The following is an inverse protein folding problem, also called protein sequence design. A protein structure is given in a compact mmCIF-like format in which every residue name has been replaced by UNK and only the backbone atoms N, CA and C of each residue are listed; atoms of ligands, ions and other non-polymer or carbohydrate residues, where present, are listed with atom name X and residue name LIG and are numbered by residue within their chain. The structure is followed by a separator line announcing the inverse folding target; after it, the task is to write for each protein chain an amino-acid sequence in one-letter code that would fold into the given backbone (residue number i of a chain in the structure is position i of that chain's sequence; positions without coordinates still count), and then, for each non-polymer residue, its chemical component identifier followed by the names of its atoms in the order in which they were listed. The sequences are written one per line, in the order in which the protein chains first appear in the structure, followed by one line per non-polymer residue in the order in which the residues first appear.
data_IF_588797838911
#
_entry.id   IF_588797838911
#
_cell.length_a   1.000
_cell.length_b   1.000
_cell.length_c   1.000
_cell.angle_alpha   90.00
_cell.angle_beta   90.00
_cell.angle_gamma   90.00
#
_symmetry.space_group_name_H-M   'P 1'
#
loop_
_entity.id
_entity.type
_entity.pdbx_description
1 polymer ?
#
# COMPACT_ATOMS: atom_id res chain seq x y z
N UNK A 1 36.84 6.63 -5.65
CA UNK A 1 36.71 5.18 -5.93
C UNK A 1 36.30 4.68 -5.02
N UNK A 2 34.77 4.25 -4.73
CA UNK A 2 34.25 2.99 -3.44
C UNK A 2 34.61 1.82 -3.81
N UNK A 3 35.59 0.87 -3.82
CA UNK A 3 35.95 -0.51 -4.46
C UNK A 3 35.06 -1.93 -4.21
N UNK A 4 33.62 -1.45 -3.88
CA UNK A 4 32.96 -2.51 -3.31
C UNK A 4 31.00 -2.49 -3.17
N UNK A 5 31.00 -1.74 -4.24
CA UNK A 5 29.62 -1.68 -4.49
C UNK A 5 29.22 -1.74 -6.01
N UNK A 6 30.02 -2.02 -7.22
CA UNK A 6 29.26 -2.49 -8.51
C UNK A 6 29.28 -3.97 -8.75
N UNK A 7 29.80 -5.07 -7.40
CA UNK A 7 30.06 -6.78 -8.65
C UNK A 7 28.05 -7.05 -8.62
N UNK A 8 27.54 -6.62 -7.25
CA UNK A 8 26.15 -7.35 -7.68
C UNK A 8 25.10 -7.08 -9.13
N UNK A 9 25.12 -6.26 -9.27
CA UNK A 9 24.22 -5.88 -10.40
C UNK A 9 25.09 -5.67 -12.10
N UNK A 10 26.54 -5.75 -12.02
CA UNK A 10 27.17 -5.12 -13.15
C UNK A 10 27.25 -6.58 -13.97
N UNK A 11 26.12 -7.42 -13.61
CA UNK A 11 26.48 -9.38 -14.26
C UNK A 11 25.05 -9.65 -13.92
N UNK A 12 23.81 -8.53 -14.09
CA UNK A 12 22.61 -8.76 -13.44
C UNK A 12 21.92 -9.81 -14.64
N UNK A 13 21.34 -11.00 -13.92
CA UNK A 13 20.73 -11.68 -14.75
C UNK A 13 19.38 -11.19 -14.59
N UNK A 14 18.82 -11.26 -15.65
CA UNK A 14 17.19 -11.25 -16.20
C UNK A 14 16.36 -12.46 -15.97
N UNK A 15 15.74 -12.45 -15.30
CA UNK A 15 14.67 -13.70 -15.08
C UNK A 15 13.49 -13.00 -15.57
N UNK A 16 12.88 -13.38 -16.09
CA UNK A 16 11.07 -13.32 -16.62
C UNK A 16 10.18 -13.99 -15.68
N UNK A 17 9.21 -13.25 -15.02
CA UNK A 17 8.46 -14.08 -14.50
C UNK A 17 7.28 -13.88 -14.86
N UNK A 18 6.21 -14.01 -15.31
CA UNK A 18 5.05 -15.12 -16.08
C UNK A 18 4.05 -15.72 -15.05
N UNK A 19 2.54 -15.28 -15.18
CA UNK A 19 1.66 -16.29 -15.25
C UNK A 19 1.98 -17.46 -16.16
N UNK A 20 2.49 -18.73 -16.19
CA UNK A 20 2.29 -19.82 -16.64
C UNK A 20 0.87 -20.16 -17.15
N UNK A 21 -0.37 -19.53 -16.43
CA UNK A 21 -1.53 -19.93 -16.85
C UNK A 21 -2.05 -18.99 -17.63
N UNK A 22 -1.93 -17.58 -17.85
CA UNK A 22 -2.11 -16.54 -18.29
C UNK A 22 -2.63 -16.40 -19.40
N UNK A 23 -3.82 -15.82 -20.04
CA UNK A 23 -4.16 -15.42 -20.86
C UNK A 23 -3.38 -14.38 -21.64
N UNK A 24 -2.84 -13.85 -22.91
CA UNK A 24 -2.14 -12.79 -22.58
C UNK A 24 -2.47 -11.50 -22.13
N UNK A 25 -3.26 -11.11 -21.26
CA UNK A 25 -3.61 -9.69 -20.68
C UNK A 25 -3.93 -9.52 -19.42
N UNK A 26 -3.31 -10.32 -18.11
CA UNK A 26 -3.70 -9.52 -17.10
C UNK A 26 -3.17 -8.72 -16.17
N UNK A 27 -2.37 -7.69 -16.62
CA UNK A 27 -2.01 -6.79 -16.01
C UNK A 27 -1.13 -6.71 -15.07
N UNK A 28 -0.11 -7.49 -15.46
CA UNK A 28 0.95 -8.11 -14.09
C UNK A 28 1.68 -6.99 -13.96
N UNK A 29 1.61 -6.64 -12.51
CA UNK A 29 2.47 -5.90 -12.10
C UNK A 29 2.36 -4.36 -12.36
N UNK A 30 0.93 -4.18 -13.15
CA UNK A 30 0.79 -2.93 -13.42
C UNK A 30 0.81 -2.02 -12.08
N UNK A 31 0.35 -2.37 -10.86
CA UNK A 31 -0.14 -1.29 -10.25
C UNK A 31 1.30 -1.36 -9.20
N UNK A 32 2.63 -2.34 -9.66
CA UNK A 32 3.40 -2.62 -8.63
C UNK A 32 3.88 -4.03 -7.61
N UNK A 33 5.00 -3.79 -7.52
CA UNK A 33 5.22 -5.23 -6.69
C UNK A 33 5.71 -4.84 -5.20
N UNK A 34 6.29 -5.90 -4.64
CA UNK A 34 6.47 -6.03 -3.22
C UNK A 34 7.26 -7.39 -2.82
N UNK A 35 8.65 -6.79 -2.15
CA UNK A 35 9.51 -8.20 -1.79
C UNK A 35 9.38 -8.67 -0.43
N UNK A 36 10.01 -8.92 -0.30
CA UNK A 36 10.25 -9.68 1.41
C UNK A 36 11.20 -8.62 1.72
N UNK A 37 12.03 -8.43 2.67
CA UNK A 37 13.02 -8.01 3.56
C UNK A 37 14.50 -8.66 3.20
N UNK A 38 14.18 -9.84 2.81
CA UNK A 38 15.12 -11.10 2.64
C UNK A 38 15.26 -11.09 1.33
N UNK A 39 14.65 -10.72 0.52
CA UNK A 39 14.62 -10.97 -1.48
C UNK A 39 14.13 -12.19 -1.77
N UNK A 40 13.41 -12.95 -0.82
CA UNK A 40 13.15 -14.81 -1.65
C UNK A 40 11.69 -15.10 -1.36
N UNK A 41 10.84 -13.57 -1.26
CA UNK A 41 9.87 -13.83 -1.61
C UNK A 41 8.79 -12.54 -2.85
N UNK A 42 8.58 -12.65 -3.79
CA UNK A 42 8.06 -11.23 -4.33
C UNK A 42 6.68 -11.53 -4.71
N UNK A 43 5.75 -10.50 -4.37
CA UNK A 43 4.31 -10.36 -4.92
C UNK A 43 4.22 -9.45 -5.89
N UNK A 44 2.93 -9.75 -6.57
CA UNK A 44 2.75 -8.70 -7.40
C UNK A 44 1.32 -9.25 -7.99
N UNK A 45 0.21 -7.89 -8.27
CA UNK A 45 -1.26 -7.91 -8.74
C UNK A 45 -1.16 -8.22 -10.01
N UNK A 46 -2.02 -9.26 -10.59
CA UNK A 46 -2.66 -9.39 -11.81
C UNK A 46 -4.08 -9.39 -12.03
N UNK A 47 -4.72 -7.81 -11.85
CA UNK A 47 -5.96 -7.70 -11.92
C UNK A 47 -7.31 -7.90 -13.31
N UNK A 48 -6.09 -8.49 -14.03
CA UNK A 48 -6.68 -8.94 -15.47
C UNK A 48 -6.98 -10.54 -15.13
N UNK A 49 -6.62 -11.26 -14.11
CA UNK A 49 -7.17 -12.59 -14.18
C UNK A 49 -8.36 -13.21 -13.66
N UNK A 50 -8.87 -13.76 -14.79
CA UNK A 50 -10.18 -14.12 -14.71
C UNK A 50 -10.26 -15.33 -13.71
N UNK A 51 -9.49 -15.87 -13.07
CA UNK A 51 -9.75 -17.52 -12.48
C UNK A 51 -10.74 -17.52 -11.75
N UNK A 52 -11.42 -17.00 -10.94
CA UNK A 52 -12.62 -17.06 -10.45
C UNK A 52 -13.82 -15.99 -10.32
N UNK A 53 -13.51 -15.58 -11.69
CA UNK A 53 -14.66 -14.72 -12.04
C UNK A 53 -14.33 -13.97 -13.41
N UNK A 54 -15.21 -12.98 -13.98
CA UNK A 54 -15.03 -11.61 -14.75
C UNK A 54 -14.57 -10.77 -14.04
N UNK A 55 -13.32 -10.50 -13.98
CA UNK A 55 -12.93 -8.82 -13.78
C UNK A 55 -12.34 -9.36 -12.33
N UNK A 56 -11.72 -10.69 -12.19
CA UNK A 56 -11.94 -10.94 -10.40
C UNK A 56 -10.28 -11.27 -9.80
N UNK A 57 -9.23 -10.78 -10.73
CA UNK A 57 -7.31 -10.64 -10.10
C UNK A 57 -7.25 -11.45 -9.33
N UNK A 58 -6.12 -11.19 -9.47
CA UNK A 58 -5.48 -12.34 -8.49
C UNK A 58 -4.24 -11.56 -8.06
N UNK A 59 -3.54 -12.10 -6.70
CA UNK A 59 -1.88 -11.98 -6.61
C UNK A 59 -1.15 -12.84 -6.80
N UNK A 60 -0.38 -13.12 -7.47
CA UNK A 60 0.88 -13.94 -8.13
C UNK A 60 2.36 -13.92 -6.78
N UNK A 61 2.58 -15.14 -6.38
CA UNK A 61 3.63 -15.14 -5.07
C UNK A 61 4.76 -15.98 -5.21
N UNK A 62 5.91 -14.85 -5.93
CA UNK A 62 6.98 -16.21 -6.13
C UNK A 62 7.82 -16.54 -4.82
N UNK A 63 8.58 -17.42 -4.70
CA UNK A 63 8.83 -17.82 -3.94
C UNK A 63 10.43 -18.46 -4.19
N UNK A 64 11.80 -18.28 -4.00
CA UNK A 64 12.72 -18.82 -4.72
C UNK A 64 13.45 -19.63 -3.29
N UNK A 65 14.20 -20.32 -3.01
CA UNK A 65 14.56 -21.00 -1.83
C UNK A 65 15.27 -20.65 -1.22
N UNK A 66 16.40 -19.49 -1.90
CA UNK A 66 17.45 -19.30 -1.21
C UNK A 66 18.39 -17.91 -2.13
N UNK A 67 19.40 -17.19 -1.33
CA UNK A 67 19.74 -16.18 -2.25
C UNK A 67 20.79 -16.48 -3.51
N UNK A 68 21.18 -17.74 -3.39
CA UNK A 68 22.00 -18.17 -4.57
C UNK A 68 21.62 -18.59 -5.71
N UNK A 69 20.08 -18.72 -5.50
CA UNK A 69 19.15 -19.18 -6.99
C UNK A 69 18.18 -17.89 -7.21
N UNK A 70 18.22 -17.76 -8.74
CA UNK A 70 17.55 -16.70 -9.00
C UNK A 70 16.25 -17.07 -9.40
N UNK A 71 15.02 -16.21 -9.73
CA UNK A 71 13.63 -16.69 -9.66
C UNK A 71 13.26 -17.52 -10.62
N UNK A 72 14.05 -17.73 -11.62
CA UNK A 72 13.52 -19.11 -12.51
C UNK A 72 13.67 -20.33 -12.28
N UNK A 73 13.64 -20.71 -10.69
CA UNK A 73 13.59 -21.92 -10.24
C UNK A 73 12.55 -21.56 -9.07
N UNK A 74 11.41 -20.68 -8.82
CA UNK A 74 10.86 -20.41 -7.87
C UNK A 74 9.45 -20.97 -8.18
N UNK A 75 9.22 -21.17 -6.56
CA UNK A 75 7.62 -21.83 -6.79
C UNK A 75 6.87 -20.54 -6.82
N UNK A 76 5.41 -20.81 -7.80
CA UNK A 76 4.62 -19.84 -7.66
C UNK A 76 3.36 -20.58 -7.16
N UNK A 77 2.64 -19.37 -6.57
CA UNK A 77 0.99 -19.79 -5.29
C UNK A 77 0.97 -18.33 -6.27
N UNK A 78 -0.72 -18.40 -5.96
CA UNK A 78 -1.98 -17.43 -6.21
C UNK A 78 -2.56 -17.48 -5.29
N UNK A 79 -3.07 -16.33 -4.77
CA UNK A 79 -3.92 -15.98 -3.89
C UNK A 79 -5.13 -14.99 -4.46
N UNK A 80 -6.62 -14.99 -4.26
CA UNK A 80 -7.99 -14.61 -4.92
C UNK A 80 -8.75 -14.53 -3.85
N UNK A 81 -9.55 -13.59 -4.33
CA UNK A 81 -10.57 -12.97 -3.27
C UNK A 81 -11.87 -13.91 -3.75
N UNK A 82 -12.49 -14.44 -2.33
CA UNK A 82 -13.18 -15.75 -2.30
C UNK A 82 -14.69 -15.06 -2.88
N UNK A 83 -14.83 -13.89 -3.01
CA UNK A 83 -16.08 -13.14 -3.73
C UNK A 83 -16.18 -13.30 -5.54
N UNK A 84 -14.99 -13.75 -6.18
CA UNK A 84 -14.68 -13.73 -7.50
C UNK A 84 -15.14 -12.53 -8.39
N UNK A 85 -16.45 -12.48 -9.45
CA UNK A 85 -16.62 -11.80 -9.84
C UNK A 85 -16.30 -10.32 -9.54
N UNK A 86 -15.67 -9.93 -10.67
CA UNK A 86 -15.89 -8.03 -10.32
C UNK A 86 -14.98 -7.41 -8.55
N UNK A 87 -13.99 -8.48 -8.53
CA UNK A 87 -13.39 -8.30 -7.40
C UNK A 87 -11.82 -7.32 -8.05
N UNK A 88 -11.59 -7.45 -9.00
CA UNK A 88 -10.52 -7.36 -9.63
C UNK A 88 -8.71 -6.80 -8.55
N UNK A 89 -9.15 -7.73 -7.70
CA UNK A 89 -8.18 -8.42 -6.63
C UNK A 89 -6.34 -7.66 -7.74
N UNK A 90 -5.83 -7.04 -6.69
CA UNK A 90 -4.47 -6.60 -7.89
C UNK A 90 -4.72 -5.26 -8.23
N UNK A 91 -5.43 -4.82 -9.03
CA UNK A 91 -5.53 -3.30 -8.98
C UNK A 91 -5.16 -1.87 -8.06
N UNK A 92 -4.26 -2.73 -7.45
CA UNK A 92 -3.83 -1.16 -6.38
C UNK A 92 -2.17 -2.10 -5.94
N UNK A 93 -1.64 -1.18 -5.10
CA UNK A 93 -0.36 -1.67 -4.64
C UNK A 93 -0.35 -2.51 -3.59
N UNK A 94 0.66 -3.66 -3.76
CA UNK A 94 0.39 -4.63 -2.67
C UNK A 94 1.65 -4.77 -1.62
N UNK A 95 1.13 -5.19 -0.40
CA UNK A 95 1.81 -5.30 0.70
C UNK A 95 2.54 -6.44 1.48
N UNK A 96 3.66 -6.98 1.54
CA UNK A 96 4.19 -8.38 2.16
C UNK A 96 5.01 -7.72 3.55
N UNK A 97 4.71 -8.43 4.52
CA UNK A 97 5.63 -8.06 5.55
C UNK A 97 7.06 -8.51 5.45
N UNK A 98 8.02 -8.26 6.48
CA UNK A 98 9.61 -8.64 6.06
C UNK A 98 9.78 -10.22 5.97
N UNK A 99 9.03 -10.86 6.79
CA UNK A 99 8.93 -12.21 6.83
C UNK A 99 8.27 -13.23 5.90
N UNK A 100 7.59 -12.09 5.07
CA UNK A 100 6.50 -12.64 3.82
C UNK A 100 5.40 -13.49 4.42
N UNK A 101 5.65 -13.37 6.05
CA UNK A 101 4.27 -14.17 6.66
C UNK A 101 2.46 -13.78 6.79
N UNK A 102 2.68 -12.51 6.37
CA UNK A 102 1.14 -11.42 6.10
C UNK A 102 1.39 -11.29 4.17
N UNK A 103 0.08 -11.23 4.03
CA UNK A 103 0.13 -10.63 2.69
C UNK A 103 -1.41 -9.79 2.65
N UNK A 104 -0.97 -7.84 2.28
CA UNK A 104 -2.23 -7.36 2.30
C UNK A 104 -2.38 -7.17 0.36
N UNK A 105 -3.41 -6.92 0.20
CA UNK A 105 -3.56 -6.54 -1.28
C UNK A 105 -4.98 -5.74 -1.22
N UNK A 106 -5.19 -4.80 -2.54
CA UNK A 106 -6.12 -4.12 -2.40
C UNK A 106 -6.97 -4.58 -3.46
N UNK A 107 -8.80 -4.41 -2.93
CA UNK A 107 -9.76 -4.16 -3.91
C UNK A 107 -10.83 -5.61 -4.28
N UNK A 108 -12.09 -5.25 -4.20
CA UNK A 108 -13.24 -6.44 -4.86
C UNK A 108 -14.25 -5.09 -4.60
N UNK A 109 -14.94 -4.77 -5.11
CA UNK A 109 -16.63 -3.98 -5.00
C UNK A 109 -17.33 -4.56 -4.34
N UNK A 110 -17.68 -4.23 -3.49
CA UNK A 110 -18.76 -5.14 -2.48
C UNK A 110 -19.78 -4.23 -2.62
N UNK A 111 -20.82 -5.49 -3.36
CA UNK A 111 -22.12 -5.62 -3.67
C UNK A 111 -23.01 -5.08 -2.66
N UNK A 112 -22.61 -4.44 -1.39
CA UNK A 112 -24.04 -3.85 -0.33
C UNK A 112 -23.61 -2.32 -0.01
N UNK A 113 -22.88 -1.83 -1.10
CA UNK A 113 -22.66 -0.27 -1.05
C UNK A 113 -21.36 0.19 -2.68
N UNK A 114 -22.16 0.67 -3.52
CA UNK A 114 -21.90 0.77 -4.98
C UNK A 114 -20.25 1.47 -4.51
N UNK A 115 -19.26 1.07 -4.88
CA UNK A 115 -17.53 1.51 -4.74
C UNK A 115 -16.89 1.01 -3.62
N UNK A 116 -17.85 0.46 -2.45
CA UNK A 116 -16.50 0.96 -1.14
C UNK A 116 -15.55 0.72 -0.68
N UNK A 117 -14.94 -0.74 -1.79
CA UNK A 117 -13.67 -1.55 -1.96
C UNK A 117 -13.24 -1.57 -0.56
N UNK A 118 -12.28 -2.46 -0.49
CA UNK A 118 -12.33 -3.66 0.53
C UNK A 118 -10.57 -3.91 0.19
N UNK A 119 -9.76 -4.44 1.91
CA UNK A 119 -8.59 -4.79 2.00
C UNK A 119 -8.44 -6.39 2.14
N UNK A 120 -8.07 -7.41 1.40
CA UNK A 120 -7.71 -8.75 1.78
C UNK A 120 -6.57 -8.80 2.55
N UNK A 121 -6.49 -9.70 3.38
CA UNK A 121 -5.03 -10.14 4.37
C UNK A 121 -5.04 -11.50 4.44
N UNK A 122 -4.25 -12.36 3.80
CA UNK A 122 -3.00 -13.84 3.71
C UNK A 122 -2.43 -13.57 4.96
N UNK A 123 -2.89 -14.62 5.56
CA UNK A 123 -1.49 -15.39 6.50
C UNK A 123 -0.84 -16.78 6.23
N UNK A 124 0.13 -16.72 6.49
CA UNK A 124 0.52 -18.44 6.50
C UNK A 124 1.87 -18.77 7.85
N UNK A 125 1.22 -19.89 8.49
CA UNK A 125 2.45 -20.19 9.49
C UNK A 125 4.18 -19.80 9.54
N UNK A 126 4.81 -20.31 8.02
CA UNK A 126 5.88 -20.05 7.46
C UNK A 126 6.05 -20.29 6.09
N UNK A 127 7.06 -19.80 5.81
CA UNK A 127 7.05 -19.78 4.12
C UNK A 127 7.19 -20.96 3.04
N UNK A 128 7.20 -22.26 3.91
CA UNK A 128 6.93 -23.32 3.24
C UNK A 128 5.28 -23.79 3.48
N UNK A 129 4.57 -22.89 3.91
CA UNK A 129 3.15 -23.48 4.06
C UNK A 129 2.34 -22.33 2.76
N UNK A 130 1.44 -22.63 2.11
CA UNK A 130 0.32 -21.85 1.69
C UNK A 130 -0.66 -20.97 2.74
N UNK A 131 -0.54 -19.91 1.88
CA UNK A 131 -1.89 -18.51 2.71
C UNK A 131 -2.62 -19.19 3.10
N UNK A 132 -3.28 -18.93 4.27
CA UNK A 132 -5.06 -19.13 4.42
C UNK A 132 -5.97 -18.54 3.85
N UNK A 133 -7.30 -18.89 3.91
CA UNK A 133 -8.08 -17.85 3.50
C UNK A 133 -7.67 -16.24 3.88
N UNK A 134 -8.57 -15.44 3.15
CA UNK A 134 -7.91 -13.96 3.38
C UNK A 134 -9.23 -13.95 4.87
N UNK A 135 -8.73 -12.60 4.89
CA UNK A 135 -9.93 -11.44 6.13
C UNK A 135 -10.04 -10.70 5.43
N UNK A 136 -11.09 -10.64 4.97
CA UNK A 136 -11.57 -9.10 4.36
C UNK A 136 -12.05 -7.96 5.50
N UNK A 137 -11.19 -6.73 5.27
CA UNK A 137 -11.35 -5.25 5.88
C UNK A 137 -12.11 -4.81 4.98
N UNK A 138 -13.11 -4.00 6.36
CA UNK A 138 -13.65 -2.57 6.04
C UNK A 138 -13.85 -1.71 6.59
N UNK A 139 -14.09 -0.82 6.15
CA UNK A 139 -14.60 0.73 7.02
C UNK A 139 -15.85 1.43 6.81
N UNK A 140 -16.24 1.45 7.38
CA UNK A 140 -17.35 2.91 7.73
C UNK A 140 -17.59 4.06 6.81
N UNK A 141 -18.25 4.37 5.73
CA UNK A 141 -17.79 5.70 5.07
C UNK A 141 -16.69 5.40 4.20
N UNK A 142 -16.08 4.39 3.94
CA UNK A 142 -15.79 4.20 2.51
C UNK A 142 -15.92 4.32 1.31
N UNK A 143 -15.30 4.88 0.61
CA UNK A 143 -15.44 4.69 -0.57
C UNK A 143 -14.21 4.20 -1.83
N UNK A 144 -14.46 3.46 -2.39
CA UNK A 144 -13.15 3.27 -3.54
C UNK A 144 -11.58 3.08 -2.32
N UNK A 145 -12.28 1.97 -1.31
CA UNK A 145 -11.14 2.41 -0.34
C UNK A 145 -10.01 0.83 -0.47
N UNK A 146 -8.72 1.04 -0.75
CA UNK A 146 -7.49 0.65 -0.92
C UNK A 146 -7.30 1.07 -2.21
N UNK A 147 -7.73 2.18 -3.17
CA UNK A 147 -7.45 2.04 -4.64
C UNK A 147 -6.01 2.84 -4.70
N UNK A 148 -5.32 3.35 -4.06
CA UNK A 148 -4.10 3.73 -3.97
C UNK A 148 -2.69 2.84 -3.81
N UNK A 149 -3.62 1.62 -3.22
CA UNK A 149 -2.65 0.51 -2.08
C UNK A 149 -3.12 0.66 -1.03
N UNK A 150 -2.21 -0.30 -0.53
CA UNK A 150 -1.89 -0.79 0.56
C UNK A 150 -0.40 -0.76 1.31
N UNK A 151 -0.11 -0.48 2.60
CA UNK A 151 1.12 -0.38 3.04
C UNK A 151 0.85 -0.95 4.40
N UNK A 152 2.11 -1.64 4.89
CA UNK A 152 1.98 -2.60 6.07
C UNK A 152 3.42 -2.37 6.60
N UNK A 153 2.98 -2.37 8.10
CA UNK A 153 4.67 -2.42 8.57
C UNK A 153 5.37 -3.45 8.89
N UNK A 154 6.83 -3.86 8.76
CA UNK A 154 7.61 -4.99 9.01
C UNK A 154 7.16 -6.02 9.10
N UNK A 155 6.54 -6.15 10.56
CA UNK A 155 6.07 -7.17 11.32
C UNK A 155 4.84 -7.64 11.32
N UNK A 156 4.25 -6.93 10.00
CA UNK A 156 2.92 -7.68 9.63
C UNK A 156 1.58 -6.99 10.49
N UNK A 157 2.25 -6.03 11.46
CA UNK A 157 0.88 -6.14 12.28
C UNK A 157 -0.21 -4.46 12.43
N UNK A 158 0.58 -3.70 11.24
CA UNK A 158 -0.19 -2.40 10.77
C UNK A 158 -0.67 -2.61 9.97
N UNK A 159 -1.43 -2.12 8.92
CA UNK A 159 -2.28 -1.94 7.71
C UNK A 159 -2.34 -0.75 7.97
N UNK A 160 -2.48 -0.21 6.78
CA UNK A 160 -2.81 1.39 6.32
C UNK A 160 -3.50 1.18 4.80
N UNK A 161 -4.56 1.86 4.30
CA UNK A 161 -4.84 2.24 3.62
C UNK A 161 -5.80 3.26 3.00
N UNK A 162 -5.89 3.74 2.32
CA UNK A 162 -6.74 5.39 2.08
C UNK A 162 -8.12 5.05 1.01
N UNK A 163 -9.08 6.29 1.13
CA UNK A 163 -10.15 6.16 0.58
C UNK A 163 -10.66 7.41 0.24
N UNK A 164 -11.22 7.87 -0.29
CA UNK A 164 -11.32 8.37 -1.24
C UNK A 164 -13.26 9.35 -0.41
N UNK A 165 -13.61 8.62 0.47
CA UNK A 165 -15.31 8.80 1.26
C UNK A 165 -15.11 10.40 1.79
N UNK A 166 -16.52 10.55 2.12
CA UNK A 166 -16.82 11.96 3.01
C UNK A 166 -16.32 12.16 3.85
N UNK A 167 -15.76 11.89 4.28
CA UNK A 167 -15.62 12.31 6.50
C UNK A 167 -15.42 13.81 6.36
N UNK A 168 -14.74 14.41 5.95
CA UNK A 168 -14.75 16.04 5.89
C UNK A 168 -15.26 17.44 5.31
N UNK A 169 -16.08 16.47 4.24
CA UNK A 169 -16.75 16.67 3.12
C UNK A 169 -16.36 15.97 1.73
N UNK A 170 -17.78 16.56 0.88
CA UNK A 170 -17.62 15.43 -0.58
C UNK A 170 -15.86 15.57 -1.30
N UNK A 171 -15.52 14.24 -1.58
CA UNK A 171 -13.95 14.18 -1.73
C UNK A 171 -13.12 14.76 -0.60
N UNK A 172 -13.29 14.29 0.36
CA UNK A 172 -12.48 14.56 1.27
C UNK A 172 -11.30 13.57 1.45
N UNK A 173 -11.70 12.38 1.02
CA UNK A 173 -10.48 11.31 1.50
C UNK A 173 -10.46 10.81 3.03
N UNK A 174 -10.03 9.98 3.36
CA UNK A 174 -9.64 9.48 4.06
C UNK A 174 -8.70 8.23 4.50
N UNK A 175 -7.86 8.11 5.51
CA UNK A 175 -6.90 6.88 5.61
C UNK A 175 -7.98 6.20 6.80
N UNK A 176 -7.35 4.96 6.63
CA UNK A 176 -7.76 3.24 7.62
C UNK A 176 -6.96 2.59 8.35
N UNK A 177 -6.54 2.11 9.34
CA UNK A 177 -5.86 1.86 9.87
C UNK A 177 -6.01 0.93 10.46
N UNK A 178 -5.79 -0.51 10.13
CA UNK A 178 -5.84 -1.71 11.35
C UNK A 178 -4.56 -1.79 12.25
N UNK A 179 -4.57 -2.16 13.44
CA UNK A 179 -3.41 -2.43 14.12
C UNK A 179 -4.08 -3.81 15.28
N UNK A 180 -3.27 -5.06 14.80
CA UNK A 180 -3.41 -5.83 16.19
C UNK A 180 -2.34 -5.83 17.05
N UNK A 181 -2.82 -6.62 17.70
CA UNK A 181 -1.80 -6.61 19.27
C UNK A 181 -0.54 -7.67 19.24
N UNK A 182 -0.69 -8.67 18.30
CA UNK A 182 0.48 -9.72 18.05
C UNK A 182 -0.39 -10.47 17.00
N UNK A 183 1.31 -11.24 16.25
CA UNK A 183 0.57 -12.08 15.10
C UNK A 183 -0.56 -13.21 15.32
N UNK A 184 -1.23 -13.76 16.58
CA UNK A 184 -2.14 -14.74 16.82
C UNK A 184 -3.24 -14.09 16.92
N UNK A 185 -3.12 -12.72 17.09
CA UNK A 185 -4.68 -12.25 16.89
C UNK A 185 -5.00 -11.71 15.43
N UNK A 186 -6.58 -12.40 15.08
CA UNK A 186 -7.04 -12.00 13.55
C UNK A 186 -7.31 -10.77 13.31
N UNK A 187 -6.85 -9.81 12.18
CA UNK A 187 -8.01 -8.59 11.95
C UNK A 187 -9.35 -8.92 11.84
N UNK A 188 -10.24 -9.46 11.64
CA UNK A 188 -11.19 -9.66 11.77
C UNK A 188 -11.54 -9.61 13.29
N UNK A 189 -10.68 -9.33 14.12
CA UNK A 189 -11.19 -8.57 15.58
C UNK A 189 -11.06 -7.41 15.57
N UNK A 190 -10.06 -6.90 14.84
CA UNK A 190 -9.53 -5.97 14.93
C UNK A 190 -10.59 -4.19 14.44
N UNK A 191 -10.92 -3.08 15.33
CA UNK A 191 -11.38 -2.24 15.04
C UNK A 191 -10.73 -0.87 14.61
N UNK A 192 -11.15 -0.80 12.67
CA UNK A 192 -10.20 0.43 12.54
C UNK A 192 -10.14 1.48 13.07
N UNK A 193 -9.03 1.82 12.86
CA UNK A 193 -8.75 3.79 12.95
C UNK A 193 -8.94 4.11 12.06
N UNK A 194 -10.16 5.42 12.13
CA UNK A 194 -10.38 6.75 10.88
C UNK A 194 -9.11 7.68 10.82
N UNK A 195 -8.25 8.10 10.02
CA UNK A 195 -6.84 9.34 10.11
C UNK A 195 -7.87 9.96 9.04
N UNK A 196 -7.95 11.31 9.59
CA UNK A 196 -8.34 12.63 8.56
C UNK A 196 -7.14 13.68 9.07
N UNK A 197 -7.49 14.80 7.75
CA UNK A 197 -6.80 15.73 8.30
C UNK A 197 -7.41 16.80 8.61
N UNK A 198 -7.10 17.30 9.95
CA UNK A 198 -7.63 17.68 10.76
C UNK A 198 -8.42 19.67 10.26
N UNK A 199 -7.86 20.04 9.00
CA UNK A 199 -8.10 21.22 8.25
C UNK A 199 -8.77 20.66 7.09
N UNK A 200 -9.04 19.16 6.47
CA UNK A 200 -9.29 18.43 5.79
C UNK A 200 -10.65 19.50 5.07
N UNK A 201 -11.09 19.49 3.62
CA UNK A 201 -11.68 20.19 3.19
C UNK A 201 -12.51 19.43 1.64
N UNK A 202 -13.57 19.44 1.15
CA UNK A 202 -14.14 19.46 -0.20
C UNK A 202 -13.00 19.37 -1.08
N UNK A 203 -12.62 18.66 -1.73
CA UNK A 203 -12.22 18.00 -3.12
C UNK A 203 -10.17 17.96 -2.60
N UNK A 204 -10.36 17.92 -1.03
CA UNK A 204 -8.86 17.88 -0.98
C UNK A 204 -8.25 15.99 -1.45
N UNK A 205 -8.90 15.31 -1.47
CA UNK A 205 -8.46 14.25 -1.93
C UNK A 205 -7.92 13.37 -1.09
N UNK A 206 -7.59 13.31 0.51
CA UNK A 206 -7.03 12.69 1.25
C UNK A 206 -6.22 11.43 1.15
N UNK A 207 -5.46 10.83 0.85
CA UNK A 207 -4.78 9.37 0.63
C UNK A 207 -5.10 9.23 -1.05
N UNK A 208 -5.59 10.11 -2.30
CA UNK A 208 -5.11 9.84 -3.83
C UNK A 208 -3.68 9.21 -3.97
N UNK A 209 -2.32 9.93 -3.79
CA UNK A 209 -1.37 9.57 -4.03
C UNK A 209 -0.72 8.12 -2.92
N UNK A 210 -1.87 8.04 -1.76
CA UNK A 210 -1.86 6.58 -1.31
C UNK A 210 -1.11 6.79 0.16
N UNK A 211 -1.06 5.63 1.13
CA UNK A 211 -0.68 5.94 2.30
C UNK A 211 0.68 5.12 2.45
N UNK A 212 1.42 5.90 3.07
CA UNK A 212 2.47 4.80 3.88
C UNK A 212 2.73 4.49 5.64
N UNK A 213 3.26 3.56 5.73
CA UNK A 213 3.76 3.16 7.34
C UNK A 213 5.14 2.78 7.39
N UNK A 214 6.15 3.58 8.25
CA UNK A 214 7.42 3.00 8.93
C UNK A 214 7.60 1.44 9.17
N UNK A 215 8.44 0.73 8.97
CA UNK A 215 8.78 -0.59 9.23
C UNK A 215 8.58 -0.72 10.62
N UNK A 216 8.79 0.00 11.53
CA UNK A 216 8.52 -0.22 13.09
C UNK A 216 6.69 0.09 13.35
N UNK A 217 6.35 0.61 12.38
CA UNK A 217 4.79 1.01 12.68
C UNK A 217 4.41 1.85 13.50
N UNK A 218 5.25 3.21 13.56
CA UNK A 218 4.73 4.24 14.66
C UNK A 218 5.20 5.77 13.74
N UNK A 219 5.15 5.67 12.12
CA UNK A 219 5.15 6.22 11.60
C UNK A 219 4.25 6.35 10.27
N UNK A 220 3.01 7.33 10.01
CA UNK A 220 2.21 6.99 9.22
C UNK A 220 1.93 8.02 8.25
N UNK A 221 2.61 8.33 7.30
CA UNK A 221 2.29 9.92 5.94
C UNK A 221 1.09 9.32 5.31
N UNK A 222 0.51 10.21 4.81
CA UNK A 222 -0.39 10.23 3.52
C UNK A 222 -0.45 11.27 2.64
N UNK A 223 -0.10 11.34 1.15
CA UNK A 223 -0.66 12.42 0.63
C UNK A 223 -2.00 12.63 0.15
N UNK A 224 -1.72 13.96 -0.04
CA UNK A 224 -3.28 15.09 -0.14
C UNK A 224 -2.91 15.80 -1.83
N UNK A 225 -3.13 15.24 -3.02
CA UNK A 225 -2.44 16.15 -4.22
C UNK A 225 -3.02 17.45 -4.55
N UNK A 226 -4.80 17.42 -4.21
CA UNK A 226 -5.46 17.81 -4.45
C UNK A 226 -5.80 19.31 -3.31
N UNK A 227 -5.25 19.06 -2.05
CA UNK A 227 -5.15 19.82 -0.84
C UNK A 227 -5.09 21.61 -1.52
N UNK A 228 -5.61 22.54 -1.10
CA UNK A 228 -5.93 23.64 -1.40
C UNK A 228 -4.88 24.32 -0.20
N UNK A 229 -3.59 24.54 -0.02
CA UNK A 229 -2.77 24.68 0.77
C UNK A 229 -2.45 26.45 0.66
N UNK A 230 -1.80 27.21 0.16
CA UNK A 230 -1.11 28.17 -0.41
C UNK A 230 -2.16 28.74 -1.60
N UNK A 231 -1.94 28.44 -2.65
CA UNK A 231 -2.73 28.55 -3.85
C UNK A 231 -3.24 26.93 -3.75
N UNK A 232 -4.49 27.05 -4.85
CA UNK A 232 -5.16 26.33 -5.69
C UNK A 232 -4.44 25.37 -5.94
N UNK A 233 -4.79 23.71 -5.37
CA UNK A 233 -4.13 22.21 -5.66
C UNK A 233 -2.44 22.15 -5.23
N UNK A 234 -2.12 22.78 -4.66
CA UNK A 234 -0.72 22.74 -4.13
C UNK A 234 -0.21 21.38 -3.55
N UNK A 235 -1.39 20.46 -3.04
CA UNK A 235 -1.20 19.57 -2.44
C UNK A 235 -0.34 19.52 -0.84
N UNK A 236 -0.53 18.59 -0.56
CA UNK A 236 0.48 18.44 0.82
C UNK A 236 0.36 17.08 1.73
N UNK A 237 1.02 16.67 2.34
CA UNK A 237 1.13 15.52 3.31
C UNK A 237 0.84 15.65 4.60
N UNK A 238 0.15 14.33 5.20
CA UNK A 238 -0.44 14.77 6.31
C UNK A 238 0.46 13.41 7.19
N UNK A 239 0.94 13.57 8.39
CA UNK A 239 1.93 12.84 8.76
C UNK A 239 1.51 12.27 10.34
N UNK A 240 1.47 11.34 10.75
CA UNK A 240 0.64 11.15 12.37
C UNK A 240 2.12 10.52 12.87
N UNK A 241 2.59 10.75 13.75
CA UNK A 241 3.67 10.01 14.81
C UNK A 241 3.45 9.55 16.14
N UNK A 242 3.51 8.84 16.42
CA UNK A 242 3.41 7.95 17.79
C UNK A 242 4.41 7.48 18.72
N UNK A 243 4.73 7.72 19.92
CA UNK A 243 6.56 7.93 20.41
C UNK A 243 6.17 6.46 20.44
N UNK A 244 5.38 5.63 20.50
CA UNK A 244 5.70 3.77 20.82
C UNK A 244 3.80 3.18 20.38
N UNK A 245 4.24 2.12 20.80
CA UNK A 245 2.62 1.42 20.10
C UNK A 245 1.80 1.40 20.79
N UNK A 246 1.89 1.54 22.00
CA UNK A 246 0.69 1.97 22.91
C UNK A 246 0.41 3.27 23.24
N UNK A 247 0.55 4.12 22.24
CA UNK A 247 -0.17 5.15 21.82
C UNK A 247 -1.25 5.28 20.90
N UNK A 248 -2.20 5.38 20.05
CA UNK A 248 -2.73 5.15 19.65
C UNK A 248 -2.89 6.11 18.35
N UNK A 249 -3.14 6.17 16.88
CA UNK A 249 -3.06 6.93 15.99
C UNK A 249 -4.04 9.09 16.49
N UNK A 250 -4.82 8.12 17.21
CA UNK A 250 -6.02 8.89 17.13
C UNK A 250 -5.66 10.08 18.40
N UNK A 251 -5.06 9.73 19.06
CA UNK A 251 -4.49 10.42 20.42
C UNK A 251 -3.35 11.50 19.51
N UNK A 252 -2.75 11.18 18.77
CA UNK A 252 -1.18 11.83 18.19
C UNK A 252 -2.33 13.45 17.23
N UNK A 253 -2.05 14.38 17.67
CA UNK A 253 -1.79 15.62 16.41
C UNK A 253 -1.18 14.95 15.39
N UNK A 254 -1.55 14.91 14.29
CA UNK A 254 -1.16 15.00 13.01
C UNK A 254 -0.15 16.20 12.33
N UNK A 255 1.14 15.90 11.67
CA UNK A 255 1.43 17.37 11.36
C UNK A 255 1.44 17.22 9.65
N UNK A 256 0.32 18.29 9.32
CA UNK A 256 0.25 18.91 7.90
C UNK A 256 1.60 19.33 7.17
N UNK A 257 2.31 18.55 5.85
CA UNK A 257 3.54 19.23 5.49
C UNK A 257 3.08 19.95 3.96
N UNK A 258 3.52 21.17 3.95
CA UNK A 258 3.44 21.79 2.74
C UNK A 258 4.88 22.10 2.33
N UNK A 259 4.71 22.34 0.82
CA UNK A 259 6.44 22.55 0.11
C UNK A 259 7.08 23.85 -0.02
N UNK A 260 8.05 24.72 0.98
CA UNK A 260 8.11 25.37 0.17
C UNK A 260 8.28 26.30 -0.90
N UNK A 261 7.93 27.46 -1.08
CA UNK A 261 7.67 28.25 -2.50
C UNK A 261 7.04 27.10 -3.49
N UNK A 262 5.42 26.32 -2.53
CA UNK A 262 4.79 25.68 -3.90
C UNK A 262 4.00 26.71 -4.57
N UNK A 263 3.43 26.32 -5.60
CA UNK A 263 2.96 26.88 -6.58
C UNK A 263 1.64 26.64 -6.95
N UNK A 264 0.54 27.03 -7.63
CA UNK A 264 -0.22 26.49 -8.31
C UNK A 264 -0.44 25.35 -8.90
N UNK A 265 -1.18 24.37 -8.74
CA UNK A 265 -0.92 22.86 -9.28
C UNK A 265 0.70 22.13 -9.16
N UNK A 266 0.96 22.01 -8.01
CA UNK A 266 1.57 21.66 -7.79
C UNK A 266 1.83 20.09 -7.24
N UNK A 267 0.70 19.44 -6.65
CA UNK A 267 0.15 18.45 -6.58
C UNK A 267 0.76 17.68 -5.48
N UNK A 268 1.84 18.09 -4.49
CA UNK A 268 2.50 17.28 -3.72
C UNK A 268 1.88 16.25 -3.19
N UNK A 269 2.18 14.80 -3.35
CA UNK A 269 1.69 13.76 -2.59
C UNK A 269 0.53 13.53 -3.54
N UNK A 270 0.53 13.53 -4.44
CA UNK A 270 -0.42 13.28 -5.26
C UNK A 270 -0.29 11.65 -6.10
N UNK A 271 0.99 11.09 -6.15
CA UNK A 271 0.91 9.64 -6.64
C UNK A 271 2.11 8.76 -5.63
N UNK A 272 2.47 9.37 -4.71
CA UNK A 272 3.37 8.65 -4.27
C UNK A 272 4.04 9.52 -3.19
N UNK A 273 3.73 8.50 -1.99
CA UNK A 273 4.46 9.17 -0.69
C UNK A 273 5.31 7.79 -0.10
N UNK A 274 6.69 7.95 0.39
CA UNK A 274 7.13 6.35 0.83
C UNK A 274 8.15 7.35 2.46
N UNK A 275 8.09 6.38 3.07
CA UNK A 275 9.00 6.58 4.15
C UNK A 275 10.49 5.58 4.35
N UNK A 276 11.22 5.88 5.11
CA UNK A 276 12.42 5.28 5.84
C UNK A 276 11.68 4.22 6.66
N UNK A 277 12.78 3.36 6.47
CA UNK A 277 12.06 2.20 7.76
C UNK A 277 12.10 2.85 9.14
N UNK A 278 12.67 4.14 9.56
CA UNK A 278 12.41 4.39 10.78
C UNK A 278 11.29 5.98 11.03
N UNK A 279 11.09 5.90 9.59
CA UNK A 279 10.10 7.10 9.59
C UNK A 279 10.87 8.35 10.12
N UNK A 280 11.74 8.72 9.69
CA UNK A 280 12.88 10.11 10.03
C UNK A 280 12.96 10.48 8.27
N UNK A 281 13.25 9.74 7.72
CA UNK A 281 12.83 10.30 6.52
C UNK A 281 11.39 10.27 5.07
N UNK A 282 11.16 10.93 4.47
CA UNK A 282 10.47 11.19 3.54
C UNK A 282 10.42 11.22 2.22
N UNK A 283 10.03 10.56 1.58
CA UNK A 283 9.66 11.60 0.05
C UNK A 283 8.17 11.23 -0.89
N UNK A 284 8.20 12.23 -1.54
CA UNK A 284 6.82 12.81 -2.24
C UNK A 284 7.07 13.13 -3.39
N UNK A 285 5.91 12.91 -4.18
CA UNK A 285 5.92 13.12 -5.67
C UNK A 285 5.20 14.24 -5.52
N UNK A 286 5.91 15.52 -6.96
CA UNK A 286 5.38 16.81 -7.05
C UNK A 286 4.93 16.26 -8.81
N UNK A 287 3.72 16.84 -9.32
CA UNK A 287 3.92 16.69 -10.34
C UNK A 287 3.35 18.03 -11.26
N UNK A 288 3.61 18.90 -10.78
CA UNK A 288 3.78 19.88 -11.41
C UNK A 288 4.92 19.97 -12.89
N UNK A 289 4.52 20.62 -13.98
CA UNK A 289 5.73 20.67 -14.96
C UNK A 289 6.29 19.42 -15.82
N UNK A 290 7.53 19.51 -15.23
CA UNK A 290 8.37 18.52 -15.12
C UNK A 290 8.27 16.85 -14.16
N UNK A 291 7.59 17.32 -13.31
CA UNK A 291 7.61 16.33 -12.17
C UNK A 291 8.99 16.70 -11.13
N UNK A 292 8.17 16.35 -9.99
CA UNK A 292 10.00 16.97 -8.50
C UNK A 292 9.63 15.67 -8.08
N UNK A 293 10.54 15.74 -6.74
CA UNK A 293 10.56 14.74 -5.75
C UNK A 293 10.82 15.24 -4.96
N UNK A 294 10.19 16.17 -3.80
CA UNK A 294 10.17 16.25 -2.60
C UNK A 294 10.84 15.67 -1.39
N UNK A 295 12.02 15.83 -1.01
CA UNK A 295 12.46 14.89 0.26
C UNK A 295 12.44 15.58 1.46
N UNK A 296 11.74 15.31 2.88
CA UNK A 296 11.55 15.16 4.06
C UNK A 296 12.41 14.49 5.07
N UNK A 297 13.49 15.79 5.82
CA UNK A 297 14.10 14.72 6.74
C UNK A 297 13.86 15.75 8.16
N UNK A 298 13.60 15.03 8.89
CA UNK A 298 13.28 15.54 10.76
C UNK A 298 14.56 15.21 11.68
#
# INVERSE_FOLDING_TARGET
QRPDLDANFSNAHVVKLVDPDGAEQYYLGEYGVCLSADGLVLASGANGDDHNGQDSGSILVWQRPDLLTDFSNSSLFKVFDPQGDGSYLGNSRVSLSSDALVLAAGFAEDAELDDSGSVLVWQRANVSFNFTSPVKLTARGSYYLSYSGVSMSADGLVIVATSEGDIMGSDSGFTVMWERANSSVSFANVTPLILVDPDGARGDYLGDGGATISADGLVCAVGSGYDDGRFDETGSIVVWRRPNKSVSFNSVTPVKIDRPGEKEEDYLGDNGVALSADGNVMAATVSSGFGAIAVFQG
#
